data_IF_922922578540
#
_entry.id   IF_922922578540
#
_cell.length_a   1.000
_cell.length_b   1.000
_cell.length_c   1.000
_cell.angle_alpha   90.00
_cell.angle_beta   90.00
_cell.angle_gamma   90.00
#
_symmetry.space_group_name_H-M   'P 1'
#
loop_
_entity.id
_entity.type
_entity.pdbx_description
1 polymer ?
#
# COMPACT_ATOMS: atom_id res chain seq x y z
N UNK A 1 -45.51 57.47 31.73
CA UNK A 1 -44.13 57.23 31.60
C UNK A 1 -44.29 55.55 32.09
N UNK A 2 -44.42 54.33 31.20
CA UNK A 2 -44.43 53.14 32.25
C UNK A 2 -43.50 52.49 31.02
N UNK A 3 -42.50 52.16 31.39
CA UNK A 3 -41.64 51.27 30.28
C UNK A 3 -42.30 50.02 30.37
N UNK A 4 -42.32 48.99 29.05
CA UNK A 4 -42.76 48.12 28.99
C UNK A 4 -42.00 47.32 28.11
N UNK A 5 -40.51 47.41 28.26
CA UNK A 5 -39.15 46.69 27.60
C UNK A 5 -37.86 46.31 28.75
N UNK A 6 -38.78 44.91 29.05
CA UNK A 6 -37.31 44.20 29.49
C UNK A 6 -37.61 42.40 29.74
N UNK A 7 -39.18 42.06 29.31
CA UNK A 7 -39.73 40.18 29.07
C UNK A 7 -38.25 39.61 27.98
N UNK A 8 -38.64 40.58 26.99
CA UNK A 8 -37.79 40.21 25.50
C UNK A 8 -36.56 40.10 25.75
N UNK A 9 -35.65 40.70 26.47
CA UNK A 9 -34.31 41.03 26.63
C UNK A 9 -34.13 39.75 27.71
N UNK A 10 -34.49 39.28 28.48
CA UNK A 10 -34.57 38.26 29.45
C UNK A 10 -34.62 36.85 28.86
N UNK A 11 -35.23 36.90 27.86
CA UNK A 11 -35.36 35.29 26.79
C UNK A 11 -34.19 35.56 26.12
N UNK A 12 -33.76 36.50 25.19
CA UNK A 12 -32.63 36.58 24.73
C UNK A 12 -31.66 35.94 25.48
N UNK A 13 -31.19 36.66 26.52
CA UNK A 13 -30.16 36.65 27.87
C UNK A 13 -30.04 35.46 28.30
N UNK A 14 -30.90 34.99 28.07
CA UNK A 14 -31.27 33.05 28.71
C UNK A 14 -30.90 31.99 27.51
N UNK A 15 -31.28 32.72 25.81
CA UNK A 15 -31.06 31.68 25.28
C UNK A 15 -29.13 31.94 24.69
N UNK A 16 -28.97 33.15 25.12
CA UNK A 16 -27.70 33.02 24.70
C UNK A 16 -26.35 32.53 25.72
N UNK A 17 -26.90 32.47 27.02
CA UNK A 17 -26.13 31.71 27.52
C UNK A 17 -26.33 30.15 27.60
N UNK A 18 -27.39 29.47 27.26
CA UNK A 18 -27.74 28.14 27.13
C UNK A 18 -26.72 27.81 26.06
N UNK A 19 -27.05 28.86 24.67
CA UNK A 19 -25.60 28.73 23.34
C UNK A 19 -24.19 28.41 23.65
N UNK A 20 -23.47 29.75 24.33
CA UNK A 20 -22.15 29.84 25.74
C UNK A 20 -22.06 28.63 26.13
N UNK A 21 -23.10 28.16 26.71
CA UNK A 21 -22.62 26.65 27.22
C UNK A 21 -22.54 25.53 26.71
N UNK A 22 -23.59 25.35 25.55
CA UNK A 22 -23.49 24.32 24.52
C UNK A 22 -22.11 24.73 23.86
N UNK A 23 -21.79 25.90 23.64
CA UNK A 23 -20.34 25.41 22.74
C UNK A 23 -19.34 25.28 24.06
N UNK A 24 -19.19 25.91 24.74
CA UNK A 24 -18.32 25.42 26.09
C UNK A 24 -17.90 24.03 25.81
N UNK A 25 -19.30 22.91 25.79
CA UNK A 25 -19.11 21.58 25.95
C UNK A 25 -18.72 20.89 24.81
N UNK A 26 -19.19 21.55 23.53
CA UNK A 26 -18.30 21.13 22.33
C UNK A 26 -17.25 21.61 22.11
N UNK A 27 -16.56 22.46 22.51
CA UNK A 27 -15.12 22.54 22.51
C UNK A 27 -14.38 21.97 23.61
N UNK A 28 -14.74 21.73 24.38
CA UNK A 28 -14.42 20.87 25.34
C UNK A 28 -14.16 19.12 25.35
N UNK A 29 -15.39 18.79 24.19
CA UNK A 29 -15.37 17.07 23.83
C UNK A 29 -14.86 17.28 22.17
N UNK A 30 -14.39 18.41 21.68
CA UNK A 30 -13.33 18.61 20.33
C UNK A 30 -11.70 18.34 21.18
N UNK A 31 -11.69 18.85 21.71
CA UNK A 31 -10.32 18.75 22.54
C UNK A 31 -10.18 17.38 23.05
N UNK A 32 -10.81 16.78 23.78
CA UNK A 32 -11.06 15.23 24.24
C UNK A 32 -11.17 14.16 22.91
N UNK A 33 -11.81 14.26 22.01
CA UNK A 33 -11.64 13.66 20.88
C UNK A 33 -10.17 13.98 19.84
N UNK A 34 -10.16 14.61 20.06
CA UNK A 34 -8.30 15.20 19.10
C UNK A 34 -7.55 14.40 20.24
N UNK A 35 -6.99 14.40 21.34
CA UNK A 35 -6.55 14.11 22.53
C UNK A 35 -6.77 12.53 22.43
N UNK A 36 -7.51 11.86 21.98
CA UNK A 36 -8.13 10.46 21.99
C UNK A 36 -7.31 10.43 20.41
N UNK A 37 -7.56 10.68 19.51
CA UNK A 37 -7.48 10.59 18.07
C UNK A 37 -5.75 10.21 17.96
N UNK A 38 -4.93 11.46 18.75
CA UNK A 38 -3.63 11.51 18.89
C UNK A 38 -3.31 10.03 19.69
N UNK A 39 -3.61 9.83 20.68
CA UNK A 39 -3.43 8.32 21.05
C UNK A 39 -3.39 7.34 20.84
N UNK A 40 -5.15 6.91 19.89
CA UNK A 40 -5.17 6.28 18.94
C UNK A 40 -4.01 5.76 18.13
N UNK A 41 -3.34 7.13 17.33
CA UNK A 41 -2.54 7.18 16.10
C UNK A 41 -0.63 6.57 16.53
N UNK A 42 -1.33 6.91 17.89
CA UNK A 42 0.75 6.60 18.37
C UNK A 42 0.15 4.78 18.84
N UNK A 43 -0.80 4.59 19.34
CA UNK A 43 -0.85 3.45 19.25
C UNK A 43 -1.03 2.54 18.08
N UNK A 44 -1.87 2.34 17.19
CA UNK A 44 -2.00 2.08 16.28
C UNK A 44 -0.47 1.74 15.77
N UNK A 45 0.74 3.12 15.28
CA UNK A 45 2.10 2.97 14.99
C UNK A 45 2.60 1.95 15.92
N UNK A 46 2.60 2.26 17.38
CA UNK A 46 3.09 0.67 17.93
C UNK A 46 2.59 0.08 17.82
N UNK A 47 1.65 -0.84 17.40
CA UNK A 47 0.95 -1.90 16.89
C UNK A 47 1.71 -2.85 15.97
N UNK A 48 1.86 -1.09 15.26
CA UNK A 48 2.06 -1.99 13.61
C UNK A 48 3.82 -1.91 13.61
N UNK A 49 4.56 -1.21 14.12
CA UNK A 49 5.82 -1.89 14.79
C UNK A 49 6.43 -2.89 14.96
N UNK A 50 5.71 -3.37 16.14
CA UNK A 50 5.69 -4.54 16.87
C UNK A 50 5.22 -5.53 15.89
N UNK A 51 4.51 -5.57 14.94
CA UNK A 51 3.55 -6.23 14.08
C UNK A 51 5.15 -6.58 13.08
N UNK A 52 5.40 -5.90 12.22
CA UNK A 52 6.28 -5.48 11.55
C UNK A 52 7.73 -6.44 12.07
N UNK A 53 8.40 -6.54 12.91
CA UNK A 53 9.30 -6.77 13.52
C UNK A 53 9.37 -8.30 13.89
N UNK A 54 7.41 -8.85 14.29
CA UNK A 54 7.38 -9.66 14.32
C UNK A 54 7.27 -10.63 13.24
N UNK A 55 6.86 -10.17 11.91
CA UNK A 55 6.87 -10.50 10.68
C UNK A 55 8.15 -10.84 10.19
N UNK A 56 9.23 -9.87 10.47
CA UNK A 56 10.49 -9.49 9.80
C UNK A 56 11.44 -11.36 10.56
N UNK A 57 10.91 -10.71 12.02
CA UNK A 57 11.60 -12.69 12.98
C UNK A 57 10.99 -13.83 12.74
N UNK A 58 9.92 -13.86 12.03
CA UNK A 58 9.63 -15.14 11.23
C UNK A 58 10.01 -15.21 9.68
N UNK A 59 10.14 -14.33 9.03
CA UNK A 59 11.05 -14.09 7.48
C UNK A 59 12.42 -14.75 8.40
N UNK A 60 13.11 -14.20 8.86
CA UNK A 60 14.45 -14.45 9.32
C UNK A 60 14.63 -16.01 9.93
N UNK A 61 13.48 -16.36 11.01
CA UNK A 61 13.78 -17.85 11.24
C UNK A 61 13.07 -18.99 9.92
N UNK A 62 12.31 -18.73 9.28
CA UNK A 62 12.25 -19.49 7.87
C UNK A 62 13.45 -19.87 7.17
N UNK A 63 13.83 -18.49 6.66
CA UNK A 63 15.33 -18.86 6.38
C UNK A 63 16.31 -19.52 6.96
N UNK A 64 16.69 -19.64 7.80
CA UNK A 64 17.35 -20.19 9.00
C UNK A 64 17.12 -21.96 8.96
N UNK A 65 15.66 -21.88 8.19
CA UNK A 65 14.87 -23.70 8.32
C UNK A 65 15.04 -24.12 7.02
N UNK A 66 16.60 -25.10 6.61
CA UNK A 66 16.38 -25.60 6.04
C UNK A 66 15.28 -26.73 5.26
N UNK A 67 13.80 -26.50 5.17
CA UNK A 67 12.75 -27.83 5.15
C UNK A 67 12.40 -27.02 3.61
N UNK A 68 11.69 -28.70 2.92
CA UNK A 68 11.48 -29.24 1.88
C UNK A 68 9.47 -28.87 2.02
N UNK A 69 9.35 -27.63 2.68
CA UNK A 69 8.52 -27.15 3.03
C UNK A 69 7.64 -26.55 1.89
N UNK A 70 6.40 -27.05 1.63
CA UNK A 70 5.17 -25.74 0.42
C UNK A 70 5.36 -24.04 0.91
N UNK A 71 5.97 -24.06 2.27
CA UNK A 71 6.05 -22.95 2.67
C UNK A 71 7.79 -22.32 3.03
N UNK A 72 7.91 -21.13 1.76
CA UNK A 72 9.70 -20.29 2.19
C UNK A 72 9.48 -19.37 2.03
N UNK A 73 10.68 -18.41 2.40
CA UNK A 73 11.07 -17.29 1.79
C UNK A 73 11.72 -16.74 0.31
N UNK A 74 10.51 -15.90 -0.38
CA UNK A 74 10.89 -15.34 -1.55
C UNK A 74 11.52 -13.91 -1.72
N UNK A 75 12.27 -13.60 -2.98
CA UNK A 75 12.98 -12.17 -2.82
C UNK A 75 12.05 -11.61 -3.97
N UNK A 76 11.26 -10.69 -2.99
CA UNK A 76 10.41 -10.00 -4.24
C UNK A 76 11.11 -8.96 -5.11
N UNK A 77 11.52 -8.97 -6.43
CA UNK A 77 11.81 -8.69 -7.46
C UNK A 77 13.39 -8.72 -7.65
N UNK A 78 13.67 -9.78 -7.00
CA UNK A 78 15.18 -10.59 -7.75
C UNK A 78 15.08 -10.97 -8.99
N UNK A 79 16.02 -10.87 -10.07
CA UNK A 79 16.23 -10.97 -11.02
C UNK A 79 16.90 -13.06 -10.94
N UNK A 80 15.99 -13.56 -11.80
CA UNK A 80 16.12 -15.06 -12.51
C UNK A 80 17.21 -14.60 -13.41
N UNK A 81 18.80 -14.99 -12.86
CA UNK A 81 19.87 -15.29 -14.10
C UNK A 81 20.07 -16.30 -15.30
N UNK A 82 18.95 -17.71 -14.97
CA UNK A 82 18.87 -18.56 -15.60
C UNK A 82 18.59 -18.22 -16.53
N UNK A 83 17.53 -17.39 -17.26
CA UNK A 83 17.00 -16.95 -18.79
C UNK A 83 17.96 -15.97 -19.30
N UNK A 84 19.23 -15.58 -18.94
CA UNK A 84 20.52 -14.52 -19.20
C UNK A 84 21.44 -15.34 -19.25
N UNK A 85 21.67 -16.43 -18.32
CA UNK A 85 22.28 -17.55 -18.54
C UNK A 85 22.36 -18.47 -20.06
N UNK A 86 21.50 -18.76 -19.94
CA UNK A 86 20.47 -19.53 -21.39
C UNK A 86 20.40 -18.82 -22.79
N UNK A 87 20.59 -17.36 -22.35
CA UNK A 87 20.53 -16.94 -23.79
C UNK A 87 22.48 -16.99 -24.50
N UNK A 88 22.95 -16.56 -23.10
CA UNK A 88 24.15 -16.09 -23.67
C UNK A 88 25.01 -17.11 -23.94
N UNK A 89 24.75 -18.47 -23.43
CA UNK A 89 25.22 -19.94 -23.44
C UNK A 89 24.67 -20.22 -24.90
N UNK A 90 23.87 -19.72 -25.91
CA UNK A 90 23.93 -19.94 -27.36
C UNK A 90 24.34 -19.08 -28.25
N UNK A 91 24.88 -17.90 -27.90
CA UNK A 91 26.12 -16.68 -28.52
C UNK A 91 28.01 -17.04 -27.72
N UNK A 92 27.72 -17.50 -26.97
CA UNK A 92 29.46 -17.21 -26.23
C UNK A 92 29.47 -18.66 -26.10
N UNK A 93 31.00 -19.24 -25.33
CA UNK A 93 31.50 -19.85 -24.88
C UNK A 93 30.96 -20.18 -23.18
N UNK A 94 31.23 -21.23 -22.66
CA UNK A 94 30.94 -21.28 -21.40
C UNK A 94 31.13 -20.17 -20.09
N UNK A 95 32.73 -19.79 -20.13
CA UNK A 95 32.95 -18.72 -19.28
C UNK A 95 32.55 -17.82 -19.51
N UNK A 96 32.65 -17.04 -20.98
CA UNK A 96 32.04 -15.73 -21.46
C UNK A 96 30.66 -15.95 -21.67
N UNK A 97 29.71 -16.85 -21.58
CA UNK A 97 28.63 -17.04 -21.33
C UNK A 97 28.16 -16.20 -19.92
N UNK A 98 29.11 -16.53 -18.74
CA UNK A 98 28.84 -16.46 -17.75
C UNK A 98 28.37 -15.32 -17.14
N UNK A 99 30.20 -14.56 -17.89
CA UNK A 99 30.37 -13.27 -17.20
C UNK A 99 29.25 -12.01 -18.14
N UNK A 100 28.93 -12.44 -19.56
CA UNK A 100 27.70 -11.74 -19.88
C UNK A 100 26.78 -11.27 -19.37
N UNK A 101 26.08 -12.76 -18.59
CA UNK A 101 24.72 -13.02 -18.77
C UNK A 101 24.80 -11.87 -16.91
N UNK A 102 25.71 -12.62 -16.45
CA UNK A 102 26.16 -11.57 -14.88
C UNK A 102 25.94 -10.36 -15.47
N UNK A 103 26.94 -9.71 -16.58
CA UNK A 103 26.95 -8.08 -16.55
C UNK A 103 25.87 -7.77 -17.18
N UNK A 104 24.85 -8.63 -18.11
CA UNK A 104 23.22 -7.78 -18.35
C UNK A 104 22.56 -7.97 -17.77
N UNK A 105 23.02 -9.29 -16.00
CA UNK A 105 21.48 -9.51 -15.08
C UNK A 105 21.82 -7.56 -14.09
N UNK A 106 22.70 -7.56 -14.08
CA UNK A 106 23.40 -6.37 -12.96
C UNK A 106 22.73 -5.25 -13.83
N UNK A 107 23.15 -5.18 -14.74
CA UNK A 107 22.50 -3.70 -15.56
C UNK A 107 21.03 -3.56 -15.56
N UNK A 108 20.20 -4.81 -15.57
CA UNK A 108 18.91 -4.51 -15.26
C UNK A 108 18.31 -4.55 -14.42
N UNK A 109 19.22 -4.95 -13.29
CA UNK A 109 19.10 -4.73 -11.98
C UNK A 109 18.99 -3.16 -11.56
N UNK A 110 20.16 -2.56 -11.96
CA UNK A 110 20.47 -0.96 -11.84
C UNK A 110 19.12 -1.05 -12.75
N UNK A 111 18.90 -0.84 -13.86
CA UNK A 111 17.04 -0.66 -14.38
C UNK A 111 16.39 -0.88 -13.58
N UNK A 112 16.07 -1.48 -12.66
CA UNK A 112 14.74 -2.09 -11.68
C UNK A 112 14.89 -1.41 -10.95
N UNK A 113 15.92 -0.59 -10.01
CA UNK A 113 15.84 0.33 -8.73
C UNK A 113 15.65 1.75 -9.42
N UNK A 114 15.84 2.11 -11.12
CA UNK A 114 15.54 3.59 -10.97
C UNK A 114 14.39 3.87 -10.38
N UNK A 115 14.38 4.81 -9.98
CA UNK A 115 13.19 5.51 -9.85
C UNK A 115 12.17 6.38 -10.97
N UNK A 116 13.12 6.76 -11.69
CA UNK A 116 12.29 7.61 -12.61
C UNK A 116 11.85 6.81 -14.37
N UNK A 117 12.32 5.28 -14.56
CA UNK A 117 12.03 4.60 -15.15
C UNK A 117 10.37 3.97 -14.36
N UNK A 118 9.55 4.08 -14.98
CA UNK A 118 8.53 3.13 -14.67
C UNK A 118 7.74 2.85 -15.67
N UNK A 119 7.77 1.80 -16.54
CA UNK A 119 7.06 1.39 -17.98
C UNK A 119 6.10 0.39 -17.77
N UNK A 120 4.85 1.34 -16.97
CA UNK A 120 3.03 0.99 -16.68
C UNK A 120 2.19 2.08 -17.18
N UNK A 121 1.42 1.23 -17.32
CA UNK A 121 0.03 1.89 -18.05
C UNK A 121 -1.05 1.83 -17.01
N UNK A 122 -1.84 2.65 -16.81
CA UNK A 122 -3.15 2.65 -16.37
C UNK A 122 -4.41 1.97 -17.14
N UNK A 123 -4.81 0.41 -17.12
CA UNK A 123 -6.04 0.01 -17.56
C UNK A 123 -7.18 -0.05 -16.66
N UNK A 124 -8.59 0.09 -17.57
CA UNK A 124 -9.68 -0.53 -16.87
C UNK A 124 -10.34 -1.98 -17.19
N UNK A 125 -9.69 -2.56 -15.67
CA UNK A 125 -9.92 -4.35 -16.32
C UNK A 125 -11.00 -4.35 -15.20
N UNK A 126 -11.95 -5.01 -15.85
CA UNK A 126 -13.24 -5.34 -14.58
C UNK A 126 -14.07 -4.11 -14.08
N UNK A 127 -13.96 -2.96 -14.96
CA UNK A 127 -14.16 -1.29 -13.65
C UNK A 127 -13.48 -0.85 -12.78
N UNK A 128 -12.14 -1.62 -12.82
CA UNK A 128 -10.97 -1.05 -11.76
C UNK A 128 -9.86 -0.84 -12.32
N UNK A 129 -9.26 0.58 -11.89
CA UNK A 129 -7.90 0.67 -12.32
C UNK A 129 -6.82 0.19 -12.16
N UNK A 130 -6.30 -0.68 -13.34
CA UNK A 130 -4.88 -1.22 -12.81
C UNK A 130 -3.62 -0.94 -13.42
N UNK A 131 -2.18 -1.08 -12.68
CA UNK A 131 -0.97 -0.69 -13.55
C UNK A 131 -0.63 -1.89 -14.41
N UNK A 132 -0.61 -2.30 -15.68
CA UNK A 132 -0.49 -3.29 -16.17
C UNK A 132 0.98 -2.64 -16.97
N UNK A 133 1.80 -3.66 -17.47
CA UNK A 133 3.18 -3.43 -17.86
C UNK A 133 3.00 -2.84 -19.48
N UNK A 134 3.76 -1.57 -19.26
CA UNK A 134 3.90 -0.83 -21.06
C UNK A 134 4.29 -1.55 -22.10
N UNK A 135 4.01 -2.12 -22.87
CA UNK A 135 4.70 -2.85 -23.66
C UNK A 135 5.07 -1.85 -25.03
N UNK A 136 4.75 -0.80 -24.99
CA UNK A 136 5.41 0.50 -25.66
C UNK A 136 6.18 0.66 -25.34
N UNK A 137 7.10 0.23 -24.07
CA UNK A 137 7.86 1.10 -23.38
C UNK A 137 9.55 0.54 -24.06
N UNK A 138 10.58 1.91 -24.67
CA UNK A 138 11.60 1.75 -25.31
C UNK A 138 12.64 0.75 -24.89
N UNK A 139 12.77 0.33 -23.32
CA UNK A 139 13.64 -0.28 -23.00
C UNK A 139 13.19 -1.73 -22.91
N UNK A 140 12.00 -2.06 -22.96
CA UNK A 140 11.27 -3.69 -22.66
C UNK A 140 11.56 -3.88 -24.38
N UNK A 141 10.79 -3.34 -25.02
CA UNK A 141 11.03 -3.08 -26.14
C UNK A 141 12.60 -3.95 -26.82
N UNK A 142 13.50 -3.18 -26.69
CA UNK A 142 14.78 -3.20 -27.00
C UNK A 142 14.94 -4.50 -26.56
N UNK A 143 14.95 -4.94 -25.30
CA UNK A 143 15.28 -6.28 -24.40
C UNK A 143 14.64 -7.21 -25.12
N UNK A 144 13.27 -7.26 -25.21
CA UNK A 144 12.60 -8.39 -26.34
C UNK A 144 13.39 -8.85 -27.60
N UNK A 145 13.84 -7.79 -28.19
CA UNK A 145 13.95 -7.72 -29.66
C UNK A 145 15.62 -8.42 -29.79
N UNK A 146 15.97 -7.76 -28.67
CA UNK A 146 17.73 -8.22 -28.86
C UNK A 146 18.03 -9.67 -27.84
N UNK A 147 17.47 -9.42 -26.75
CA UNK A 147 17.71 -10.78 -26.08
C UNK A 147 16.90 -11.95 -25.80
N UNK A 148 15.04 -11.26 -26.42
CA UNK A 148 14.36 -12.46 -26.67
C UNK A 148 13.39 -12.51 -25.07
N UNK A 149 12.76 -13.65 -25.49
CA UNK A 149 11.13 -13.62 -24.34
C UNK A 149 12.01 -14.19 -23.09
N UNK A 150 13.07 -14.71 -23.27
CA UNK A 150 12.89 -15.39 -21.52
C UNK A 150 13.60 -14.05 -20.78
N UNK A 151 14.53 -13.07 -21.16
CA UNK A 151 14.94 -12.39 -20.22
C UNK A 151 13.76 -10.97 -20.29
N UNK A 152 13.30 -11.15 -21.32
CA UNK A 152 11.58 -9.98 -21.08
C UNK A 152 10.72 -10.70 -19.95
N UNK A 153 10.38 -11.87 -19.72
CA UNK A 153 9.90 -12.21 -19.02
C UNK A 153 10.21 -12.25 -17.39
N UNK A 154 11.54 -12.46 -17.29
CA UNK A 154 12.44 -12.57 -15.95
C UNK A 154 12.55 -11.06 -15.68
N UNK A 155 12.75 -10.32 -16.27
CA UNK A 155 12.68 -8.73 -16.13
C UNK A 155 11.38 -8.22 -15.60
N UNK A 156 10.11 -8.49 -16.40
CA UNK A 156 8.91 -7.63 -16.43
C UNK A 156 8.53 -8.52 -15.36
N UNK A 157 8.58 -10.06 -14.66
CA UNK A 157 8.26 -10.39 -13.81
C UNK A 157 9.07 -10.11 -12.46
N UNK A 158 10.10 -9.50 -12.46
CA UNK A 158 10.68 -8.91 -11.09
C UNK A 158 10.06 -7.45 -10.86
N UNK A 159 9.48 -6.66 -12.33
CA UNK A 159 9.55 -5.26 -12.06
C UNK A 159 7.85 -5.65 -11.32
N UNK A 160 6.95 -5.83 -11.95
CA UNK A 160 5.56 -6.35 -11.28
C UNK A 160 5.38 -6.49 -9.80
N UNK A 161 7.00 -7.53 -9.21
CA UNK A 161 7.02 -8.16 -8.01
C UNK A 161 7.39 -6.98 -7.29
N UNK A 162 8.25 -6.06 -7.83
CA UNK A 162 9.01 -4.39 -6.91
C UNK A 162 7.74 -3.83 -6.61
N UNK A 163 6.88 -3.78 -8.48
CA UNK A 163 5.67 -2.60 -7.43
C UNK A 163 4.32 -3.10 -6.89
N UNK A 164 4.66 -4.47 -6.66
CA UNK A 164 3.31 -5.21 -6.01
C UNK A 164 3.78 -4.92 -4.27
N UNK A 165 5.03 -5.01 -3.80
CA UNK A 165 5.40 -5.69 -2.65
C UNK A 165 6.41 -4.16 -2.39
N UNK A 166 7.19 -3.58 -3.24
CA UNK A 166 7.82 -2.51 -2.81
C UNK A 166 7.72 -1.47 -3.87
N UNK A 167 6.30 -0.54 -4.52
CA UNK A 167 6.75 0.26 -5.50
C UNK A 167 7.54 1.82 -5.20
N UNK A 168 7.38 1.72 -3.53
CA UNK A 168 8.07 2.93 -3.43
C UNK A 168 9.44 3.06 -3.26
N UNK A 169 10.41 2.07 -2.53
CA UNK A 169 11.37 1.27 -2.16
C UNK A 169 12.31 1.25 -3.86
N UNK A 170 11.27 0.00 -4.40
CA UNK A 170 12.01 -0.64 -5.05
C UNK A 170 13.21 -1.69 -5.22
N UNK A 171 14.11 -1.24 -3.82
CA UNK A 171 14.62 -2.54 -3.25
C UNK A 171 13.62 -3.70 -3.05
N UNK A 172 14.69 -5.17 -3.19
CA UNK A 172 14.11 -6.33 -3.06
C UNK A 172 13.97 -6.94 -1.64
N UNK A 173 12.60 -6.86 -1.57
CA UNK A 173 11.82 -7.57 -0.16
C UNK A 173 11.72 -8.82 -0.18
N UNK A 174 11.88 -9.23 0.76
CA UNK A 174 11.75 -10.44 1.37
C UNK A 174 10.49 -10.96 1.82
N UNK A 175 9.61 -12.07 1.46
CA UNK A 175 8.06 -12.69 1.88
C UNK A 175 8.22 -13.62 1.48
N UNK A 176 7.35 -14.52 2.88
CA UNK A 176 6.59 -15.47 3.06
C UNK A 176 5.48 -15.91 1.77
N UNK A 177 6.24 -16.83 0.97
CA UNK A 177 5.84 -17.47 0.12
C UNK A 177 5.44 -19.06 0.18
N UNK A 178 4.34 -19.16 -0.38
CA UNK A 178 3.36 -20.68 -0.39
C UNK A 178 3.88 -20.95 -1.72
N UNK A 179 4.84 -22.12 -1.96
CA UNK A 179 5.06 -22.79 -3.61
C UNK A 179 3.87 -23.45 -3.81
N UNK A 180 2.62 -23.46 -3.20
CA UNK A 180 1.77 -24.78 -3.61
C UNK A 180 0.70 -23.88 -4.80
N UNK A 181 0.58 -22.61 -3.77
CA UNK A 181 -0.60 -21.35 -4.59
C UNK A 181 0.30 -21.62 -5.94
N UNK A 182 1.17 -21.09 -6.37
CA UNK A 182 1.71 -20.82 -7.59
C UNK A 182 1.43 -21.82 -8.37
N UNK A 183 1.14 -22.93 -8.56
CA UNK A 183 0.51 -23.94 -9.04
C UNK A 183 -0.83 -24.10 -10.00
N UNK A 184 -1.69 -23.00 -9.61
CA UNK A 184 -2.98 -22.48 -9.60
C UNK A 184 -3.07 -21.45 -10.46
N UNK A 185 -2.08 -20.40 -9.93
CA UNK A 185 -2.57 -18.87 -10.03
C UNK A 185 -1.22 -18.01 -10.90
N UNK A 186 -1.13 -18.61 -12.50
CA UNK A 186 -0.69 -17.79 -13.27
C UNK A 186 -2.41 -16.78 -13.68
N UNK A 187 -2.18 -15.58 -12.96
CA UNK A 187 -2.75 -14.44 -13.44
C UNK A 187 -3.74 -13.52 -12.80
N UNK A 188 -3.50 -13.59 -11.19
CA UNK A 188 -3.94 -13.00 -9.99
C UNK A 188 -3.46 -11.75 -8.97
N UNK A 189 -3.65 -11.04 -9.13
CA UNK A 189 -2.38 -10.26 -8.03
C UNK A 189 -3.57 -10.93 -6.14
N UNK A 190 -2.21 -11.14 -5.86
CA UNK A 190 -1.99 -11.80 -3.98
C UNK A 190 -3.28 -11.05 -3.73
N UNK A 191 -5.03 -11.32 -2.83
CA UNK A 191 -5.38 -10.67 -2.37
C UNK A 191 -4.97 -10.64 -1.29
N UNK A 192 -4.01 -11.04 -1.00
CA UNK A 192 -3.40 -9.88 0.76
C UNK A 192 -2.94 -8.93 0.20
N UNK A 193 -1.85 -8.64 -1.05
CA UNK A 193 -1.59 -7.86 -1.43
C UNK A 193 -2.50 -6.67 -1.64
N UNK A 194 -3.53 -7.01 -2.46
CA UNK A 194 -4.58 -6.03 -2.44
C UNK A 194 -5.14 -4.99 -1.37
N UNK A 195 -5.70 -6.56 -0.29
CA UNK A 195 -5.55 -6.15 1.13
C UNK A 195 -4.87 -4.90 2.05
N UNK A 196 -3.29 -5.25 1.64
CA UNK A 196 -2.88 -3.98 2.07
C UNK A 196 -2.59 -2.97 1.53
N UNK A 197 -2.37 -2.88 0.41
CA UNK A 197 -2.67 -1.38 -0.95
C UNK A 197 -4.05 -0.77 -0.32
N UNK A 198 -5.01 -1.54 -0.33
CA UNK A 198 -6.44 -1.21 -0.12
C UNK A 198 -6.40 -0.38 1.04
N UNK A 199 -6.01 -0.90 2.49
CA UNK A 199 -5.30 -0.16 3.81
C UNK A 199 -4.80 1.30 3.43
N UNK A 200 -3.49 1.00 3.11
CA UNK A 200 -2.76 2.23 2.72
C UNK A 200 -3.55 2.93 1.70
N UNK A 201 -4.37 2.50 0.69
CA UNK A 201 -5.33 3.86 -0.11
C UNK A 201 -5.88 4.49 0.64
N UNK A 202 -6.97 3.93 1.69
CA UNK A 202 -7.44 4.21 2.76
C UNK A 202 -6.87 4.85 3.56
N UNK A 203 -6.17 4.89 3.81
CA UNK A 203 -5.13 5.69 5.10
C UNK A 203 -4.77 7.29 4.24
N UNK A 204 -4.12 7.28 3.03
CA UNK A 204 -4.08 8.12 1.70
C UNK A 204 -5.07 8.94 1.78
N UNK A 205 -6.42 8.50 1.47
CA UNK A 205 -7.59 9.22 1.11
C UNK A 205 -8.27 9.84 2.22
N UNK A 206 -8.14 9.11 3.53
CA UNK A 206 -8.24 9.54 5.05
C UNK A 206 -7.82 11.15 5.21
N UNK A 207 -6.15 11.07 5.10
CA UNK A 207 -5.30 11.93 5.39
C UNK A 207 -5.37 13.34 4.40
N UNK A 208 -5.84 13.12 3.32
CA UNK A 208 -6.44 13.77 2.28
C UNK A 208 -7.90 14.49 2.72
N UNK A 209 -9.13 13.62 2.78
CA UNK A 209 -10.10 14.18 3.71
C UNK A 209 -9.85 15.30 4.61
N UNK A 210 -9.20 14.81 5.83
CA UNK A 210 -8.57 15.38 6.89
C UNK A 210 -7.94 16.55 6.51
N UNK A 211 -7.03 16.97 5.50
CA UNK A 211 -6.40 17.91 5.31
C UNK A 211 -7.22 18.92 4.52
N UNK A 212 -8.26 18.40 3.57
CA UNK A 212 -9.10 19.37 3.15
C UNK A 212 -10.40 20.14 4.10
N UNK A 213 -10.83 18.67 4.51
CA UNK A 213 -11.86 19.77 5.88
C UNK A 213 -10.95 20.50 6.43
N UNK A 214 -9.59 20.79 6.92
CA UNK A 214 -9.39 21.42 7.45
C UNK A 214 -8.80 22.80 6.97
N UNK A 215 -8.25 23.12 6.06
CA UNK A 215 -8.13 23.84 4.51
C UNK A 215 -10.05 24.48 4.06
N UNK A 216 -10.99 23.53 3.81
CA UNK A 216 -11.74 24.59 3.57
C UNK A 216 -13.09 24.43 4.20
N UNK A 217 -12.71 25.09 5.81
CA UNK A 217 -13.46 25.88 6.39
C UNK A 217 -14.98 25.37 6.59
N UNK A 218 -14.51 24.02 6.36
CA UNK A 218 -16.11 23.34 6.66
C UNK A 218 -16.61 23.43 8.64
N UNK A 219 -17.25 24.46 8.65
CA UNK A 219 -17.99 24.50 10.15
C UNK A 219 -18.43 23.46 10.64
N UNK A 220 -18.65 22.32 11.46
CA UNK A 220 -18.62 21.73 12.62
C UNK A 220 -20.17 20.03 11.93
N UNK A 221 -19.43 19.23 12.94
CA UNK A 221 -19.90 17.97 12.84
C UNK A 221 -19.75 17.14 11.69
N UNK A 222 -19.89 17.46 10.75
CA UNK A 222 -20.16 16.49 9.22
C UNK A 222 -18.66 15.87 8.79
N UNK A 223 -17.73 16.90 8.46
CA UNK A 223 -16.25 16.37 8.67
C UNK A 223 -16.01 15.16 10.43
N UNK A 224 -16.25 14.93 11.05
CA UNK A 224 -15.92 14.33 12.52
C UNK A 224 -17.00 13.07 11.85
N UNK A 225 -17.75 13.03 11.67
CA UNK A 225 -18.65 12.18 11.63
C UNK A 225 -18.68 11.43 10.69
N UNK A 226 -17.82 11.90 9.26
CA UNK A 226 -17.22 11.10 7.69
C UNK A 226 -15.98 10.36 8.43
N UNK A 227 -15.02 11.29 8.91
CA UNK A 227 -13.67 10.71 9.68
C UNK A 227 -14.27 9.19 10.90
N UNK A 228 -15.69 9.32 11.42
CA UNK A 228 -16.08 8.33 12.66
C UNK A 228 -16.65 7.20 11.98
N UNK A 229 -17.58 7.65 10.94
CA UNK A 229 -18.27 6.60 10.19
C UNK A 229 -16.97 6.16 9.65
N UNK A 230 -16.31 6.22 8.55
CA UNK A 230 -15.06 5.74 8.06
C UNK A 230 -14.36 4.55 8.89
N UNK A 231 -13.50 5.50 9.83
CA UNK A 231 -13.35 4.59 11.44
C UNK A 231 -13.73 3.33 11.77
N UNK A 232 -15.26 3.23 11.47
CA UNK A 232 -16.13 2.26 12.05
C UNK A 232 -16.31 1.49 10.62
N UNK A 233 -16.67 1.64 9.10
CA UNK A 233 -16.57 1.17 8.97
C UNK A 233 -15.33 0.20 8.48
N UNK A 234 -14.02 0.70 8.31
CA UNK A 234 -12.81 0.55 8.12
C UNK A 234 -12.46 -0.78 9.40
N UNK A 235 -13.12 -0.54 10.63
CA UNK A 235 -13.11 -1.59 12.00
C UNK A 235 -14.17 -2.73 11.88
N UNK A 236 -15.47 -2.63 11.16
CA UNK A 236 -16.39 -3.41 10.87
C UNK A 236 -16.33 -4.30 9.78
N UNK A 237 -15.97 -3.77 8.30
CA UNK A 237 -15.79 -4.54 7.08
C UNK A 237 -14.68 -5.25 7.04
N UNK A 238 -14.01 -5.45 7.98
CA UNK A 238 -12.21 -6.02 7.95
C UNK A 238 -12.50 -7.43 9.43
N UNK A 239 -13.77 -7.78 9.45
CA UNK A 239 -13.77 -9.25 10.34
C UNK A 239 -13.92 -9.93 9.17
N UNK A 240 -13.50 -10.94 8.54
CA UNK A 240 -13.81 -11.92 7.53
C UNK A 240 -14.95 -12.95 7.97
N UNK A 241 -16.04 -12.86 7.40
CA UNK A 241 -17.35 -13.42 7.49
C UNK A 241 -16.60 -15.00 7.16
N UNK A 242 -16.05 -15.38 8.47
CA UNK A 242 -15.70 -16.46 8.82
C UNK A 242 -17.31 -17.02 9.45
N UNK A 243 -18.55 -17.42 8.45
CA UNK A 243 -19.63 -18.23 8.90
C UNK A 243 -19.52 -19.38 7.77
N UNK A 244 -19.73 -20.31 8.29
CA UNK A 244 -19.95 -21.90 7.69
C UNK A 244 -19.55 -21.78 6.45
N UNK A 245 -19.12 -23.10 6.57
CA UNK A 245 -18.78 -24.35 6.02
C UNK A 245 -19.41 -25.02 4.36
#
# INVERSE_FOLDING_TARGET
MRYMEDDGDSEVLNKVDVLHKDLREKEQLLRDLDSLNQTLIIKERKSNDELQEARKELINGIKEISCRANIGVKRMGELDIRPFLETMKKRYNGEEAEERASELCSLWEECLKDPDWHPFKITTIDGKHQEIIDDEDEKLKGLKNEMGEGIYKAVTAALIEINTYNPSGRYITSELWNYQEVCFEANLPDPRAEHFKRKQDVFKLFSHLTLHAYMGGFSDYRAVFITNMLTVYVKFDLRPKLHSM
#
